data_IF_232779345980
#
_entry.id   IF_232779345980
#
_cell.length_a   1.000
_cell.length_b   1.000
_cell.length_c   1.000
_cell.angle_alpha   90.00
_cell.angle_beta   90.00
_cell.angle_gamma   90.00
#
_symmetry.space_group_name_H-M   'P 1'
#
loop_
_entity.id
_entity.type
_entity.pdbx_description
1 polymer ?
#
# COMPACT_ATOMS: atom_id res chain seq x y z
N UNK A 1 -25.30 -23.17 27.85
CA UNK A 1 -25.67 -22.28 26.16
C UNK A 1 -24.10 -21.54 26.05
N UNK A 2 -23.49 -22.02 24.91
CA UNK A 2 -22.19 -21.64 24.72
C UNK A 2 -22.62 -20.10 23.71
N UNK A 3 -22.67 -19.18 23.84
CA UNK A 3 -22.85 -18.24 23.14
C UNK A 3 -21.67 -18.11 22.19
N UNK A 4 -21.69 -18.50 21.05
CA UNK A 4 -21.44 -18.28 19.71
C UNK A 4 -20.58 -17.40 19.28
N UNK A 5 -19.39 -16.49 19.83
CA UNK A 5 -19.16 -15.54 19.59
C UNK A 5 -18.80 -15.22 17.86
N UNK A 6 -19.69 -14.84 17.74
CA UNK A 6 -19.40 -14.49 15.76
C UNK A 6 -17.75 -14.66 15.51
N UNK A 7 -17.40 -15.34 14.43
CA UNK A 7 -16.08 -15.12 14.09
C UNK A 7 -16.02 -13.31 12.81
N UNK A 8 -15.06 -12.96 12.89
CA UNK A 8 -14.58 -12.42 11.82
C UNK A 8 -14.76 -12.38 10.68
N UNK A 9 -15.14 -13.67 10.03
CA UNK A 9 -14.76 -14.34 9.14
C UNK A 9 -15.57 -14.09 7.36
N UNK A 10 -16.08 -12.53 7.76
CA UNK A 10 -17.10 -12.17 6.51
C UNK A 10 -16.09 -10.74 6.24
N UNK A 11 -15.11 -10.60 4.91
CA UNK A 11 -15.08 -9.44 5.01
C UNK A 11 -15.83 -8.69 4.06
N UNK A 12 -16.04 -7.58 4.35
CA UNK A 12 -16.79 -6.69 3.52
C UNK A 12 -15.79 -5.93 2.37
N UNK A 13 -16.50 -5.85 1.61
CA UNK A 13 -15.36 -4.27 0.48
C UNK A 13 -14.83 -3.85 1.28
N UNK A 14 -15.59 -2.59 2.36
CA UNK A 14 -14.92 -1.44 2.92
C UNK A 14 -13.69 -2.40 3.74
N UNK A 15 -13.82 -3.65 4.77
CA UNK A 15 -13.12 -4.15 5.53
C UNK A 15 -11.53 -4.36 4.68
N UNK A 16 -12.20 -4.83 3.06
CA UNK A 16 -10.79 -5.34 2.37
C UNK A 16 -10.17 -4.04 1.81
N UNK A 17 -10.87 -2.74 1.63
CA UNK A 17 -10.46 -1.15 0.94
C UNK A 17 -9.34 -1.37 1.79
N UNK A 18 -9.86 -1.29 3.53
CA UNK A 18 -9.29 -0.28 4.20
C UNK A 18 -7.29 -1.06 4.82
N UNK A 19 -7.81 -2.81 4.50
CA UNK A 19 -6.44 -3.65 4.78
C UNK A 19 -5.72 -3.05 3.73
N UNK A 20 -6.02 -3.72 2.25
CA UNK A 20 -5.26 -3.24 1.32
C UNK A 20 -4.57 -2.04 0.92
N UNK A 21 -5.74 -0.73 1.48
CA UNK A 21 -4.70 0.77 1.64
C UNK A 21 -3.90 0.79 2.79
N UNK A 22 -3.60 0.40 3.86
CA UNK A 22 -2.83 0.43 5.19
C UNK A 22 -1.68 -0.66 4.58
N UNK A 23 -2.23 -1.79 3.79
CA UNK A 23 -0.75 -2.51 3.50
C UNK A 23 -0.23 -1.88 2.31
N UNK A 24 -0.73 -1.10 1.49
CA UNK A 24 -0.01 -0.26 0.77
C UNK A 24 1.10 0.68 1.28
N UNK A 25 0.14 1.57 2.43
CA UNK A 25 1.41 2.13 3.58
C UNK A 25 2.52 1.96 4.04
N UNK A 26 2.65 0.73 4.30
CA UNK A 26 3.48 -0.55 4.80
C UNK A 26 4.88 -0.92 3.93
N UNK A 27 4.22 -1.27 2.35
CA UNK A 27 5.17 -1.27 1.10
C UNK A 27 5.82 -0.09 0.89
N UNK A 28 5.16 0.91 0.98
CA UNK A 28 5.57 2.30 0.84
C UNK A 28 6.84 2.61 1.61
N UNK A 29 6.63 2.59 2.70
CA UNK A 29 7.36 2.84 3.45
C UNK A 29 8.90 1.66 3.84
N UNK A 30 8.05 0.38 3.40
CA UNK A 30 9.64 -0.34 3.44
C UNK A 30 9.95 -0.11 1.81
N UNK A 31 9.84 -0.05 0.83
CA UNK A 31 10.56 0.31 -0.67
C UNK A 31 11.35 2.14 0.39
N UNK A 32 10.66 2.85 0.39
CA UNK A 32 11.72 3.83 0.74
C UNK A 32 12.89 4.36 2.03
N UNK A 33 12.31 2.88 2.97
CA UNK A 33 13.45 2.44 4.12
C UNK A 33 14.87 2.17 2.97
N UNK A 34 14.53 0.88 2.36
CA UNK A 34 15.43 -0.44 1.93
C UNK A 34 15.74 0.36 0.88
N UNK A 35 15.33 1.13 -0.16
CA UNK A 35 16.04 1.93 -1.39
C UNK A 35 17.03 3.68 -0.95
N UNK A 36 17.06 3.92 0.37
CA UNK A 36 17.50 4.73 1.24
C UNK A 36 16.99 6.04 0.45
N UNK A 37 16.09 6.26 0.38
CA UNK A 37 15.62 7.53 -0.17
C UNK A 37 14.99 8.29 0.96
N UNK A 38 15.03 7.88 2.26
CA UNK A 38 14.96 8.95 3.49
C UNK A 38 15.66 7.70 4.38
N UNK A 39 16.19 8.55 5.14
CA UNK A 39 17.77 8.01 6.06
C UNK A 39 17.46 7.01 7.32
N UNK A 40 17.87 5.65 7.70
CA UNK A 40 16.64 4.48 8.31
C UNK A 40 16.68 5.89 10.01
N UNK A 41 17.25 6.27 10.51
CA UNK A 41 16.37 6.76 11.96
C UNK A 41 15.47 7.55 11.64
N UNK A 42 14.88 8.12 10.49
CA UNK A 42 13.55 8.40 10.45
C UNK A 42 12.48 7.61 9.92
N UNK A 43 13.07 6.38 10.16
CA UNK A 43 12.00 5.00 10.55
C UNK A 43 12.24 4.60 11.91
N UNK A 44 11.03 3.82 12.09
CA UNK A 44 10.90 3.07 13.79
C UNK A 44 9.83 1.89 13.57
N UNK A 45 10.47 0.77 13.63
CA UNK A 45 10.08 -0.50 13.94
C UNK A 45 9.13 -0.99 14.49
N UNK A 46 7.83 -1.36 13.93
CA UNK A 46 6.38 -1.96 14.41
C UNK A 46 6.07 -3.16 13.91
N UNK A 47 5.57 -3.72 15.06
CA UNK A 47 4.56 -5.48 14.60
C UNK A 47 3.62 -4.82 14.17
N UNK A 48 3.37 -5.40 13.07
CA UNK A 48 1.80 -5.61 12.17
C UNK A 48 2.36 -6.50 11.42
N UNK A 49 0.77 -7.61 11.48
CA UNK A 49 0.69 -8.86 10.57
C UNK A 49 1.72 -9.96 10.87
N UNK A 50 2.24 -10.06 12.29
CA UNK A 50 3.14 -11.14 12.43
C UNK A 50 4.67 -10.82 11.97
N UNK A 51 4.47 -9.58 11.31
CA UNK A 51 6.14 -8.80 10.36
C UNK A 51 6.01 -7.61 11.54
N UNK A 52 7.85 -7.36 11.12
CA UNK A 52 8.47 -6.24 11.82
C UNK A 52 8.26 -5.51 10.77
N UNK A 53 7.48 -4.56 10.34
CA UNK A 53 7.21 -3.22 9.59
C UNK A 53 8.16 -1.83 9.87
N UNK A 54 8.31 -1.31 8.86
CA UNK A 54 8.65 0.19 8.96
C UNK A 54 7.49 1.09 8.90
N UNK A 55 7.67 2.23 9.34
CA UNK A 55 6.91 3.52 9.69
C UNK A 55 8.04 4.44 9.59
N UNK A 56 8.17 5.65 8.70
CA UNK A 56 8.83 6.21 8.48
C UNK A 56 7.61 7.94 10.36
N UNK A 57 8.85 8.73 10.66
CA UNK A 57 9.14 9.31 11.77
C UNK A 57 9.00 10.83 10.98
N UNK A 58 9.29 11.16 9.78
CA UNK A 58 8.98 12.23 9.01
C UNK A 58 7.28 12.75 8.58
N UNK A 59 7.23 13.79 9.26
CA UNK A 59 5.68 14.14 9.46
C UNK A 59 5.12 14.58 8.39
N UNK A 60 6.14 15.05 7.19
CA UNK A 60 5.48 15.23 5.60
C UNK A 60 5.12 14.10 5.31
N UNK A 61 6.50 13.08 5.13
CA UNK A 61 6.01 11.69 5.08
C UNK A 61 4.70 10.98 5.35
N UNK A 62 4.76 10.80 6.60
CA UNK A 62 3.34 10.59 7.24
C UNK A 62 2.03 11.54 6.78
N UNK A 63 1.77 12.55 6.71
CA UNK A 63 0.88 12.81 6.13
C UNK A 63 0.78 12.59 4.58
N UNK A 64 1.87 12.76 3.64
CA UNK A 64 1.48 12.17 2.42
C UNK A 64 0.70 10.64 2.48
N UNK A 65 1.65 9.59 3.30
CA UNK A 65 1.23 8.89 3.21
C UNK A 65 -0.18 8.17 3.86
N UNK A 66 -0.53 8.84 4.89
CA UNK A 66 -1.95 8.75 5.50
C UNK A 66 -3.12 9.77 4.69
N UNK A 67 -2.96 10.65 3.52
CA UNK A 67 -3.85 11.21 2.95
C UNK A 67 -3.94 10.35 1.35
N UNK A 68 -3.00 9.92 1.17
CA UNK A 68 -2.98 8.59 0.07
C UNK A 68 -3.54 7.34 0.38
N UNK A 69 -3.63 6.81 1.52
CA UNK A 69 -4.49 5.56 2.29
C UNK A 69 -5.70 5.78 2.28
N UNK A 70 -6.21 7.35 2.08
CA UNK A 70 -7.49 7.69 2.56
C UNK A 70 -8.20 7.70 1.17
N UNK A 71 -7.50 7.87 0.16
CA UNK A 71 -8.20 8.81 -1.12
C UNK A 71 -7.74 6.99 -1.73
N UNK A 72 -6.75 6.10 -1.75
CA UNK A 72 -6.92 4.83 -1.85
C UNK A 72 -7.83 3.68 -1.81
N UNK A 73 -8.15 4.07 -0.56
CA UNK A 73 -9.28 3.67 0.08
C UNK A 73 -10.42 3.49 -0.08
N UNK A 74 -11.14 4.92 -0.37
CA UNK A 74 -12.20 5.28 -0.81
C UNK A 74 -12.37 4.93 -2.58
N UNK A 75 -11.16 4.95 -3.37
CA UNK A 75 -11.30 4.71 -4.83
C UNK A 75 -11.08 2.94 -4.71
N UNK A 76 -10.62 2.35 -4.01
CA UNK A 76 -11.04 0.88 -3.48
C UNK A 76 -12.38 0.51 -3.18
N UNK A 77 -13.11 1.24 -2.38
CA UNK A 77 -14.94 0.55 -1.83
C UNK A 77 -15.17 0.95 -3.15
N UNK A 78 -15.05 1.88 -4.46
CA UNK A 78 -15.49 2.04 -4.93
C UNK A 78 -15.20 1.21 -6.61
N UNK A 79 -14.76 0.31 -6.08
CA UNK A 79 -14.03 -0.69 -7.16
C UNK A 79 -13.15 -0.13 -8.37
N UNK A 80 -12.69 1.42 -8.66
CA UNK A 80 -12.24 2.06 -10.06
C UNK A 80 -10.56 2.11 -9.38
N UNK A 81 -10.04 1.82 -8.31
CA UNK A 81 -8.86 1.71 -8.52
C UNK A 81 -7.83 0.46 -9.55
N UNK A 82 -7.21 0.71 -10.22
CA UNK A 82 -6.38 -0.30 -11.56
C UNK A 82 -5.30 -0.59 -10.97
N UNK A 83 -4.87 0.21 -10.66
CA UNK A 83 -3.17 0.23 -10.35
C UNK A 83 -2.79 1.54 -9.38
N UNK A 84 -1.64 0.90 -8.33
CA UNK A 84 -0.62 2.20 -7.98
C UNK A 84 0.94 2.10 -8.18
N UNK A 85 1.02 2.85 -8.41
CA UNK A 85 2.80 3.03 -8.81
C UNK A 85 3.49 3.94 -8.06
N UNK A 86 4.80 3.32 -7.32
CA UNK A 86 5.65 3.97 -6.29
C UNK A 86 6.80 4.16 -7.37
N UNK A 87 7.05 5.54 -7.36
CA UNK A 87 8.05 6.01 -8.51
C UNK A 87 9.18 6.23 -7.67
N UNK A 88 10.67 6.23 -8.10
CA UNK A 88 11.86 6.64 -7.45
C UNK A 88 12.57 7.21 -8.27
N UNK A 89 13.03 8.34 -8.21
CA UNK A 89 13.02 9.34 -9.33
C UNK A 89 14.55 10.16 -8.82
N UNK A 90 15.54 10.51 -9.46
CA UNK A 90 16.59 11.29 -9.10
C UNK A 90 16.46 12.83 -8.97
N UNK A 91 16.96 13.16 -7.47
CA UNK A 91 16.53 14.57 -6.95
C UNK A 91 16.69 15.48 -7.79
N UNK A 92 18.38 15.47 -8.67
CA UNK A 92 19.04 16.09 -9.35
C UNK A 92 18.57 16.16 -10.66
N UNK A 93 17.92 15.00 -11.48
CA UNK A 93 17.83 15.62 -12.95
C UNK A 93 16.19 14.98 -13.46
N UNK A 94 15.74 14.44 -11.61
CA UNK A 94 14.20 13.74 -12.47
C UNK A 94 14.22 13.29 -12.94
N UNK A 95 15.20 12.42 -13.39
CA UNK A 95 14.96 10.95 -14.56
C UNK A 95 14.57 9.71 -13.71
N UNK A 96 13.65 9.32 -13.91
CA UNK A 96 12.90 7.81 -12.67
C UNK A 96 13.90 6.86 -13.03
N UNK A 97 14.04 6.09 -11.84
CA UNK A 97 14.69 5.15 -11.33
C UNK A 97 14.31 3.89 -11.63
N UNK A 98 13.49 3.97 -10.99
CA UNK A 98 12.22 2.91 -10.47
C UNK A 98 11.08 2.42 -10.77
N UNK A 99 10.17 1.62 -10.79
CA UNK A 99 8.77 1.93 -10.94
C UNK A 99 8.60 0.47 -10.08
N UNK A 100 7.77 0.92 -8.96
CA UNK A 100 6.97 -0.38 -8.07
C UNK A 100 5.80 -0.59 -8.26
N UNK A 101 5.40 -1.09 -9.22
CA UNK A 101 3.79 -1.46 -9.57
C UNK A 101 2.99 -2.32 -8.90
N UNK A 102 2.01 -1.47 -8.27
CA UNK A 102 0.93 -2.32 -7.36
C UNK A 102 -0.38 -2.61 -8.54
N UNK A 103 -0.31 -3.65 -9.12
CA UNK A 103 -1.43 -3.93 -9.93
C UNK A 103 -2.93 -4.69 -8.86
N UNK A 104 -4.01 -3.66 -9.08
CA UNK A 104 -5.65 -3.91 -8.20
C UNK A 104 -6.46 -4.75 -9.14
N UNK A 105 -6.44 -5.91 -8.17
CA UNK A 105 -7.85 -6.93 -9.10
C UNK A 105 -9.11 -6.51 -8.33
N UNK A 106 -10.09 -5.90 -8.49
CA UNK A 106 -11.21 -6.08 -7.66
C UNK A 106 -12.15 -6.62 -8.43
N UNK A 107 -12.89 -7.22 -7.77
CA UNK A 107 -13.42 -8.28 -8.15
C UNK A 107 -15.29 -7.50 -8.58
N UNK A 108 -15.81 -7.12 -9.30
CA UNK A 108 -16.70 -7.00 -10.21
C UNK A 108 -17.88 -7.21 -9.59
N UNK A 109 -18.23 -8.33 -9.02
CA UNK A 109 -19.94 -8.85 -8.61
C UNK A 109 -19.60 -8.53 -7.00
N UNK A 110 -18.49 -8.34 -6.48
CA UNK A 110 -18.59 -7.58 -5.00
C UNK A 110 -18.86 -6.78 -4.68
N UNK A 111 -18.38 -5.91 -6.09
CA UNK A 111 -18.76 -3.92 -6.25
C UNK A 111 -20.01 -3.35 -6.60
N UNK A 112 -20.65 -4.38 -7.28
CA UNK A 112 -21.96 -4.56 -8.08
C UNK A 112 -23.06 -4.92 -7.66
N UNK A 113 -22.69 -6.18 -6.66
CA UNK A 113 -23.75 -7.03 -6.08
C UNK A 113 -23.62 -6.82 -4.60
N UNK A 114 -22.47 -5.76 -3.74
CA UNK A 114 -22.58 -6.03 -2.07
C UNK A 114 -22.19 -7.11 -1.74
N UNK A 115 -21.62 -8.26 -2.45
CA UNK A 115 -21.54 -10.23 -2.57
C UNK A 115 -20.12 -10.04 -0.77
N UNK A 116 -20.55 -10.33 0.00
CA UNK A 116 -19.32 -10.22 1.32
C UNK A 116 -18.45 -11.61 0.76
N UNK A 117 -17.68 -11.54 0.93
CA UNK A 117 -16.72 -12.85 0.75
C UNK A 117 -16.11 -13.11 2.03
N UNK A 118 -16.18 -14.88 2.39
CA UNK A 118 -15.22 -15.12 3.59
C UNK A 118 -14.30 -15.34 3.03
N UNK A 119 -13.05 -14.56 3.80
CA UNK A 119 -11.68 -14.79 4.01
C UNK A 119 -11.45 -14.42 5.15
N UNK A 120 -10.19 -15.62 5.67
CA UNK A 120 -9.91 -15.58 7.05
C UNK A 120 -8.93 -14.60 7.29
N UNK A 121 -9.05 -13.97 8.42
CA UNK A 121 -7.67 -13.03 8.57
C UNK A 121 -6.48 -13.42 8.49
N UNK A 122 -6.55 -14.55 8.82
CA UNK A 122 -5.04 -16.11 8.55
C UNK A 122 -4.55 -16.13 7.22
N UNK A 123 -5.73 -15.68 6.24
CA UNK A 123 -5.28 -15.76 5.07
C UNK A 123 -4.93 -14.65 4.54
N UNK A 124 -5.36 -13.64 4.65
CA UNK A 124 -5.09 -12.18 4.47
C UNK A 124 -3.57 -11.48 4.96
N UNK A 125 -3.85 -12.18 6.44
CA UNK A 125 -1.91 -11.55 6.55
C UNK A 125 -1.07 -12.66 6.30
N UNK A 126 -1.11 -14.02 5.25
CA UNK A 126 -0.29 -14.98 5.31
C UNK A 126 -0.13 -13.88 3.33
N UNK A 127 -1.20 -13.55 2.70
CA UNK A 127 -1.07 -13.41 1.56
C UNK A 127 -0.02 -11.13 1.85
N UNK A 128 -0.62 -10.95 2.97
CA UNK A 128 0.41 -9.49 2.92
C UNK A 128 1.72 -9.91 3.34
N UNK A 129 2.06 -10.94 4.56
CA UNK A 129 3.66 -11.40 4.71
C UNK A 129 4.22 -11.85 3.01
N UNK A 130 3.41 -12.95 2.27
CA UNK A 130 4.07 -12.95 0.83
C UNK A 130 4.62 -11.66 0.83
N UNK A 131 3.77 -10.91 -0.05
CA UNK A 131 4.04 -9.55 -0.61
C UNK A 131 5.22 -8.95 -0.13
N UNK A 132 5.29 -8.73 1.54
CA UNK A 132 5.98 -7.96 1.64
C UNK A 132 7.83 -8.46 1.64
N UNK A 133 7.76 -10.15 2.01
CA UNK A 133 8.58 -10.66 1.49
C UNK A 133 9.03 -10.70 0.26
N UNK A 134 7.90 -10.79 -0.98
CA UNK A 134 8.83 -10.13 -2.26
C UNK A 134 9.03 -9.23 -2.52
N UNK A 135 8.91 -7.67 -1.57
CA UNK A 135 9.59 -6.76 -1.50
C UNK A 135 11.02 -7.08 -0.96
N UNK A 136 10.94 -7.79 -0.29
CA UNK A 136 12.51 -7.85 0.63
C UNK A 136 13.37 -8.33 0.01
N UNK A 137 12.82 -9.38 -0.92
CA UNK A 137 13.76 -10.29 -2.12
C UNK A 137 14.08 -9.71 -3.34
N UNK A 138 13.15 -8.73 -3.40
CA UNK A 138 13.47 -7.63 -4.72
C UNK A 138 14.41 -6.83 -4.89
N UNK A 139 14.63 -6.61 -3.53
CA UNK A 139 15.47 -5.26 -3.34
C UNK A 139 16.87 -6.12 -3.63
N UNK A 140 17.37 -7.62 -3.05
CA UNK A 140 18.70 -8.04 -3.32
C UNK A 140 18.99 -7.94 -4.74
N UNK A 141 17.93 -7.65 -5.68
CA UNK A 141 18.70 -8.43 -7.26
C UNK A 141 18.58 -6.43 -7.71
N UNK A 142 18.55 -5.65 -6.96
CA UNK A 142 18.30 -4.02 -7.53
C UNK A 142 19.76 -3.98 -7.55
N UNK A 143 19.94 -2.54 -8.49
CA UNK A 143 21.22 -1.61 -8.56
C UNK A 143 21.26 -1.20 -6.86
N UNK A 144 22.43 -0.21 -6.46
CA UNK A 144 22.57 0.79 -6.07
C UNK A 144 21.80 1.90 -6.60
N UNK A 145 21.35 3.05 -5.45
CA UNK A 145 21.14 3.85 -5.66
C UNK A 145 21.95 4.89 -5.22
N UNK A 146 23.20 5.22 -6.07
CA UNK A 146 24.39 6.35 -5.60
C UNK A 146 24.13 7.61 -5.53
N UNK A 147 22.93 8.02 -5.62
CA UNK A 147 22.48 9.60 -6.01
C UNK A 147 21.22 9.37 -4.57
N UNK A 148 21.11 11.09 -4.42
CA UNK A 148 19.99 11.51 -3.49
C UNK A 148 18.60 11.51 -4.68
N UNK A 149 17.95 10.53 -3.97
CA UNK A 149 16.45 10.40 -4.74
C UNK A 149 15.23 11.07 -4.06
N UNK A 150 14.04 10.87 -4.66
CA UNK A 150 12.75 11.81 -4.50
C UNK A 150 12.11 10.58 -5.03
N UNK A 151 10.20 10.27 -4.41
CA UNK A 151 9.38 9.46 -4.69
C UNK A 151 8.03 10.13 -4.98
N UNK A 152 7.50 9.71 -5.82
CA UNK A 152 6.19 10.39 -6.34
C UNK A 152 5.47 9.11 -6.61
N UNK A 153 3.67 9.42 -6.22
CA UNK A 153 2.94 8.21 -6.24
C UNK A 153 1.91 8.54 -7.19
N UNK A 154 1.66 7.49 -8.13
CA UNK A 154 1.09 7.50 -9.72
C UNK A 154 -0.25 6.43 -9.28
N UNK A 155 -1.41 6.50 -8.92
CA UNK A 155 -2.67 6.00 -8.96
C UNK A 155 -3.42 5.89 -10.45
N UNK A 156 -3.81 4.93 -10.87
CA UNK A 156 -4.51 4.52 -12.13
C UNK A 156 -5.88 4.22 -11.27
N UNK A 157 -6.59 4.85 -11.81
CA UNK A 157 -7.80 5.12 -11.98
C UNK A 157 -8.71 4.77 -13.51
N UNK A 158 -10.20 4.50 -13.12
CA UNK A 158 -11.30 4.33 -14.43
C UNK A 158 -11.61 5.96 -14.99
N UNK A 159 -11.45 6.39 -16.21
CA UNK A 159 -11.54 7.36 -16.64
C UNK A 159 -12.90 8.10 -16.08
N UNK A 160 -13.98 8.03 -15.17
CA UNK A 160 -14.87 8.34 -14.69
C UNK A 160 -14.73 8.85 -13.28
N UNK A 161 -13.24 9.00 -12.38
CA UNK A 161 -13.00 9.05 -11.48
C UNK A 161 -12.36 11.14 -11.42
N UNK A 162 -13.38 11.65 -10.14
CA UNK A 162 -12.79 13.09 -9.83
C UNK A 162 -11.60 12.86 -9.23
N UNK A 163 -10.47 13.54 -9.95
CA UNK A 163 -9.34 13.42 -8.93
C UNK A 163 -9.44 14.45 -7.62
N UNK A 164 -9.00 14.25 -6.74
CA UNK A 164 -9.46 15.03 -6.00
C UNK A 164 -7.96 15.67 -5.56
N UNK A 165 -8.12 17.02 -5.73
CA UNK A 165 -7.24 18.23 -5.71
C UNK A 165 -6.25 18.82 -5.05
N UNK A 166 -6.19 17.30 -4.03
CA UNK A 166 -5.28 17.87 -2.64
C UNK A 166 -4.15 16.94 -2.80
N UNK A 167 -3.69 16.53 -3.71
CA UNK A 167 -2.25 16.26 -3.93
C UNK A 167 -1.29 17.00 -3.89
N UNK A 168 -1.56 18.19 -4.01
CA UNK A 168 -0.16 18.98 -4.29
C UNK A 168 0.48 19.74 -3.30
#
# INVERSE_FOLDING_TARGET
>A
MASRTASKDIITLRGSAAIVSEFFGYAANSILYNRGVYPEESFAKVKKYGLPMLLTQDEGVKTFIANLNAQLSEWLESGKLQRVVLVIMSKSTNEVLERWNFSIETDSEVVEKGVSREKSDKEIMREIQAIMRQIASSITYLPCLDEPCVFDVLAYTDKDVAVPVHLD
#
